data_IF_586384016004
#
_entry.id   IF_586384016004
#
_cell.length_a   1.000
_cell.length_b   1.000
_cell.length_c   1.000
_cell.angle_alpha   90.00
_cell.angle_beta   90.00
_cell.angle_gamma   90.00
#
_symmetry.space_group_name_H-M   'P 1'
#
loop_
_entity.id
_entity.type
_entity.pdbx_description
1 polymer ?
#
# COMPACT_ATOMS: atom_id res chain seq x y z
N UNK A 1 11.74 -6.78 -14.21
CA UNK A 1 11.90 -5.31 -14.05
C UNK A 1 12.92 -5.00 -12.50
N UNK A 2 13.74 -4.69 -13.54
CA UNK A 2 14.63 -4.25 -12.50
C UNK A 2 14.38 -2.95 -11.70
N UNK A 3 14.43 -3.38 -10.01
CA UNK A 3 14.50 -2.49 -9.06
C UNK A 3 15.43 -1.10 -9.39
N UNK A 4 15.60 0.41 -10.02
CA UNK A 4 16.15 1.19 -9.91
C UNK A 4 16.10 2.15 -8.33
N UNK A 5 17.01 2.63 -8.29
CA UNK A 5 17.23 3.66 -6.92
C UNK A 5 16.37 4.50 -7.31
N UNK A 6 15.69 5.08 -6.25
CA UNK A 6 14.35 6.15 -6.06
C UNK A 6 15.33 7.90 -6.43
N UNK A 7 16.27 7.87 -5.80
CA UNK A 7 17.06 8.94 -5.90
C UNK A 7 17.58 9.31 -7.08
N UNK A 8 18.48 8.58 -7.71
CA UNK A 8 19.04 8.41 -9.01
C UNK A 8 19.19 8.01 -10.30
N UNK A 9 17.90 7.26 -10.39
CA UNK A 9 16.96 6.39 -11.43
C UNK A 9 18.41 5.81 -12.21
N UNK A 10 19.52 5.81 -11.94
CA UNK A 10 21.00 5.18 -13.04
C UNK A 10 22.00 4.38 -11.86
N UNK A 11 21.91 3.05 -11.77
CA UNK A 11 23.26 2.34 -11.95
C UNK A 11 23.28 0.88 -12.59
N UNK A 12 23.76 0.80 -13.93
CA UNK A 12 23.55 -0.77 -14.54
C UNK A 12 24.25 -1.21 -13.59
N UNK A 13 24.05 -2.81 -13.25
CA UNK A 13 24.57 -3.56 -12.59
C UNK A 13 25.62 -3.29 -11.09
N UNK A 14 25.09 -4.73 -10.38
CA UNK A 14 25.67 -4.59 -8.98
C UNK A 14 26.08 -3.59 -8.29
N UNK A 15 26.31 -2.53 -8.30
CA UNK A 15 26.63 -0.91 -7.62
C UNK A 15 25.56 -0.82 -6.54
N UNK A 16 25.65 -0.66 -5.43
CA UNK A 16 25.21 0.09 -4.01
C UNK A 16 24.91 1.11 -4.84
N UNK A 17 24.19 1.98 -4.59
CA UNK A 17 24.53 3.43 -5.03
C UNK A 17 25.51 4.47 -4.06
N UNK A 18 26.20 5.40 -4.77
CA UNK A 18 27.08 6.29 -3.81
C UNK A 18 25.98 7.25 -2.88
N UNK A 19 24.81 7.06 -2.84
CA UNK A 19 23.58 7.87 -2.28
C UNK A 19 23.93 7.92 -0.43
N UNK A 20 24.68 7.50 -0.16
CA UNK A 20 25.12 7.26 0.85
C UNK A 20 24.72 6.06 1.99
N UNK A 21 23.72 4.84 1.51
CA UNK A 21 23.31 4.38 1.54
C UNK A 21 21.93 4.06 2.89
N UNK A 22 21.74 5.64 2.74
CA UNK A 22 20.80 6.23 3.05
C UNK A 22 19.44 5.09 2.91
N UNK A 23 18.68 4.13 3.42
CA UNK A 23 17.84 3.58 3.37
C UNK A 23 16.51 3.91 3.74
N UNK A 24 15.66 4.26 2.27
CA UNK A 24 14.39 5.26 2.63
C UNK A 24 13.43 4.38 3.65
N UNK A 25 13.77 4.78 5.40
CA UNK A 25 12.46 4.28 5.97
C UNK A 25 10.72 4.11 5.57
N UNK A 26 10.02 2.77 5.92
CA UNK A 26 8.74 3.28 5.42
C UNK A 26 8.46 3.12 6.98
N UNK A 27 7.33 3.55 7.99
CA UNK A 27 7.15 4.00 8.93
C UNK A 27 5.70 3.67 8.67
N UNK A 28 4.89 2.31 9.09
CA UNK A 28 3.55 2.06 9.12
C UNK A 28 3.21 2.20 10.75
N UNK A 29 1.88 2.73 10.78
CA UNK A 29 1.09 2.71 12.00
C UNK A 29 -0.20 2.00 11.09
N UNK A 30 -0.59 1.37 12.34
CA UNK A 30 -1.81 1.14 12.14
C UNK A 30 -3.44 1.00 12.92
N UNK A 31 -4.18 1.57 12.81
CA UNK A 31 -5.34 1.92 13.59
C UNK A 31 -6.65 1.46 13.49
N UNK A 32 -7.63 1.52 14.12
CA UNK A 32 -8.95 1.26 14.05
C UNK A 32 -10.18 2.16 13.51
N UNK A 33 -10.52 2.30 13.00
CA UNK A 33 -11.81 3.23 12.33
C UNK A 33 -13.33 2.73 12.33
N UNK A 34 -14.47 3.13 13.38
CA UNK A 34 -15.62 2.46 13.08
C UNK A 34 -16.23 2.98 12.28
N UNK A 35 -16.74 2.77 11.48
CA UNK A 35 -17.73 3.11 9.64
C UNK A 35 -19.16 2.07 9.92
N UNK A 36 -19.97 2.97 10.47
CA UNK A 36 -21.17 2.70 10.66
C UNK A 36 -21.29 1.43 12.14
N UNK A 37 -21.62 0.22 11.60
CA UNK A 37 -21.57 -0.42 12.71
C UNK A 37 -20.65 -1.86 12.23
N UNK A 38 -19.24 -1.36 11.83
CA UNK A 38 -18.19 -2.10 11.72
C UNK A 38 -17.00 -1.49 11.58
N UNK A 39 -16.03 -1.93 12.15
CA UNK A 39 -14.48 -1.65 12.41
C UNK A 39 -14.09 -1.76 11.19
N UNK A 40 -12.87 -0.78 10.58
CA UNK A 40 -12.23 -0.55 9.54
C UNK A 40 -10.39 -0.39 9.94
N UNK A 41 -9.99 -1.55 9.29
CA UNK A 41 -8.37 -1.32 9.75
C UNK A 41 -7.83 -0.19 8.91
N UNK A 42 -6.98 0.43 9.54
CA UNK A 42 -6.52 1.74 8.59
C UNK A 42 -4.82 1.55 8.90
N UNK A 43 -4.16 1.40 7.60
CA UNK A 43 -3.02 1.60 7.77
C UNK A 43 -2.61 2.96 7.52
N UNK A 44 -1.80 3.88 8.06
CA UNK A 44 -1.13 5.03 7.45
C UNK A 44 0.22 4.72 7.31
N UNK A 45 1.33 4.92 6.16
CA UNK A 45 2.68 4.75 5.61
C UNK A 45 3.27 6.14 5.72
N UNK A 46 4.23 6.67 6.35
CA UNK A 46 5.21 7.99 5.80
C UNK A 46 6.50 7.06 5.44
N UNK A 47 6.56 7.85 4.11
CA UNK A 47 8.33 7.69 3.44
C UNK A 47 9.02 8.50 3.61
N UNK A 48 10.17 8.39 4.09
CA UNK A 48 11.91 9.37 4.14
C UNK A 48 11.88 9.51 5.83
N UNK A 49 12.55 10.08 6.00
CA UNK A 49 13.02 11.16 7.12
C UNK A 49 13.18 12.51 7.18
N UNK A 50 12.56 12.99 5.96
CA UNK A 50 12.96 14.59 5.77
C UNK A 50 11.53 15.00 5.28
N UNK A 51 10.89 16.51 5.54
CA UNK A 51 9.65 17.30 5.86
C UNK A 51 9.93 17.74 4.12
N UNK A 52 8.81 17.85 3.20
CA UNK A 52 7.84 16.78 3.60
C UNK A 52 7.92 15.49 2.82
N UNK A 53 7.20 14.79 4.32
CA UNK A 53 7.20 13.02 3.62
C UNK A 53 5.90 12.99 3.31
N UNK A 54 6.45 11.99 2.41
CA UNK A 54 5.17 11.51 1.55
C UNK A 54 4.29 10.21 2.85
N UNK A 55 2.57 10.94 2.55
CA UNK A 55 1.79 10.08 3.88
C UNK A 55 0.94 9.27 2.95
N UNK A 56 0.75 8.21 2.82
CA UNK A 56 0.22 6.64 2.47
C UNK A 56 -1.01 6.81 3.39
N UNK A 57 -2.19 6.76 3.19
CA UNK A 57 -3.46 6.17 3.93
C UNK A 57 -3.94 5.12 3.59
N UNK A 58 -4.76 4.06 4.26
CA UNK A 58 -5.63 3.12 3.65
C UNK A 58 -7.06 3.86 2.68
N UNK A 59 -7.35 3.62 1.63
CA UNK A 59 -8.49 3.62 1.42
C UNK A 59 -9.68 3.88 1.69
N UNK A 60 -10.52 4.21 2.01
CA UNK A 60 -11.80 4.44 2.45
C UNK A 60 -12.59 3.38 1.47
N UNK A 61 -12.82 1.99 1.71
CA UNK A 61 -13.97 1.32 0.67
C UNK A 61 -15.24 2.27 0.51
N UNK A 62 -16.09 1.83 -0.43
CA UNK A 62 -17.02 2.41 -1.14
C UNK A 62 -18.23 1.49 -1.02
N UNK A 63 -19.44 1.92 -0.61
CA UNK A 63 -20.98 2.01 -0.46
C UNK A 63 -20.55 0.86 -2.02
N UNK A 64 -21.54 -0.06 -2.28
CA UNK A 64 -22.09 -0.64 -3.19
C UNK A 64 -23.59 -0.98 -3.23
N UNK A 65 -24.29 -0.49 -3.88
CA UNK A 65 -25.99 -0.69 -3.87
C UNK A 65 -26.02 -2.13 -4.64
N UNK A 66 -25.40 -2.24 -5.65
CA UNK A 66 -25.55 -3.40 -6.04
C UNK A 66 -25.41 -5.16 -5.00
N UNK A 67 -24.05 -4.97 -4.49
CA UNK A 67 -23.70 -6.08 -3.55
C UNK A 67 -24.17 -5.52 -2.18
N UNK A 68 -24.78 -4.46 -2.04
CA UNK A 68 -24.51 -3.94 -0.76
C UNK A 68 -23.67 -4.45 0.83
N UNK A 69 -22.97 -3.98 -0.17
CA UNK A 69 -21.40 -3.65 1.08
C UNK A 69 -20.57 -3.37 0.57
N UNK A 70 -19.32 -2.85 2.05
CA UNK A 70 -17.81 -1.64 1.68
C UNK A 70 -16.93 -2.37 0.33
N UNK A 71 -16.93 -1.90 -1.03
CA UNK A 71 -16.12 -2.29 -1.68
C UNK A 71 -14.82 -1.42 -2.31
N UNK A 72 -13.52 -2.37 -2.87
CA UNK A 72 -12.85 -1.67 -3.51
C UNK A 72 -12.54 -1.73 -4.79
N UNK A 73 -12.33 -0.68 -5.60
CA UNK A 73 -11.95 -1.36 -7.00
C UNK A 73 -10.70 -0.99 -7.52
N UNK A 74 -10.23 -2.49 -7.63
CA UNK A 74 -9.00 -2.83 -8.67
C UNK A 74 -8.97 -2.89 -9.72
N UNK A 75 -9.44 -2.17 -10.00
CA UNK A 75 -9.39 -1.90 -11.76
C UNK A 75 -9.87 -2.50 -12.34
N UNK A 76 -10.83 -3.15 -11.95
CA UNK A 76 -11.15 -4.41 -13.17
C UNK A 76 -10.44 -5.85 -12.92
N UNK A 77 -9.49 -5.58 -12.18
CA UNK A 77 -9.12 -7.06 -11.40
C UNK A 77 -10.10 -7.80 -10.80
N UNK A 78 -10.31 -9.44 -10.53
CA UNK A 78 -11.38 -10.07 -10.02
C UNK A 78 -10.25 -10.63 -8.69
N UNK A 79 -10.96 -9.82 -7.39
CA UNK A 79 -10.44 -10.19 -6.14
C UNK A 79 -11.49 -10.53 -5.57
N UNK A 80 -11.10 -11.08 -4.59
CA UNK A 80 -12.12 -12.05 -3.92
C UNK A 80 -12.19 -10.81 -2.37
N UNK A 81 -13.41 -11.20 -1.37
CA UNK A 81 -13.64 -10.77 -0.26
C UNK A 81 -12.58 -11.55 1.23
N UNK A 82 -11.95 -10.01 1.43
CA UNK A 82 -10.85 -10.57 2.37
C UNK A 82 -10.49 -9.24 3.43
N UNK A 83 -10.34 -9.31 5.22
CA UNK A 83 -9.99 -8.22 5.70
C UNK A 83 -8.85 -7.66 5.19
N UNK A 84 -8.09 -8.57 4.84
CA UNK A 84 -6.42 -8.39 4.42
C UNK A 84 -6.80 -7.40 3.01
N UNK A 85 -7.72 -7.11 2.27
CA UNK A 85 -7.25 -6.49 1.00
C UNK A 85 -7.76 -5.17 1.31
N UNK A 86 -6.24 -4.56 0.51
CA UNK A 86 -6.22 -2.91 1.02
C UNK A 86 -5.47 -2.36 -0.35
N UNK A 87 -6.25 -0.83 -0.54
CA UNK A 87 -5.17 0.15 -0.77
C UNK A 87 -4.21 1.30 -0.39
N UNK A 88 -3.22 1.62 -0.71
CA UNK A 88 -2.96 3.09 0.00
C UNK A 88 -3.02 4.04 -1.35
N UNK A 89 -3.07 5.09 -0.80
CA UNK A 89 -3.55 6.33 -1.51
C UNK A 89 -2.53 7.41 -1.22
N UNK A 90 -2.39 8.23 -1.49
CA UNK A 90 -1.76 9.61 -1.24
C UNK A 90 -2.88 10.19 -0.14
N UNK A 91 -2.53 10.62 1.11
CA UNK A 91 -2.96 11.42 1.97
C UNK A 91 -4.20 12.60 1.60
N UNK A 92 -3.21 13.74 0.66
CA UNK A 92 -3.61 14.42 -0.08
C UNK A 92 -4.50 14.36 -1.43
N UNK A 93 -4.42 12.99 -1.96
CA UNK A 93 -5.34 12.65 -3.41
C UNK A 93 -5.70 10.91 -2.78
N UNK A 94 -6.95 10.70 -2.67
CA UNK A 94 -7.23 9.44 -2.72
C UNK A 94 -7.86 9.06 -4.04
N UNK A 95 -7.28 9.33 -4.57
CA UNK A 95 -7.53 8.68 -5.90
C UNK A 95 -6.42 8.08 -6.43
N UNK A 96 -5.36 8.24 -6.15
CA UNK A 96 -4.12 7.91 -6.44
C UNK A 96 -3.74 7.01 -5.65
N UNK A 97 -3.87 5.88 -6.22
CA UNK A 97 -3.92 4.50 -5.60
C UNK A 97 -2.05 4.03 -5.57
N UNK A 98 -1.28 4.35 -4.86
CA UNK A 98 0.10 3.90 -4.76
C UNK A 98 0.79 2.34 -4.70
N UNK A 99 -0.11 1.47 -3.68
CA UNK A 99 -0.50 0.02 -3.64
C UNK A 99 -1.77 -0.33 -3.56
N UNK A 100 -1.94 -1.43 -4.02
CA UNK A 100 -2.89 -2.57 -4.05
C UNK A 100 -2.62 -4.08 -3.55
N UNK A 101 -3.06 -4.06 -2.35
CA UNK A 101 -2.96 -5.55 -2.17
C UNK A 101 -4.29 -6.80 -2.34
N UNK A 102 -4.56 -7.28 -2.67
CA UNK A 102 -5.65 -7.96 -2.80
C UNK A 102 -5.83 -9.78 -3.56
N UNK A 103 -6.58 -10.53 -2.38
CA UNK A 103 -6.37 -11.69 -2.62
C UNK A 103 -7.07 -12.18 -4.29
N UNK A 104 -6.24 -13.11 -4.74
CA UNK A 104 -6.84 -13.91 -5.80
C UNK A 104 -7.15 -15.48 -5.76
N UNK A 105 -6.73 -15.98 -4.85
CA UNK A 105 -6.66 -17.57 -4.64
C UNK A 105 -6.97 -17.38 -3.30
N UNK A 106 -7.43 -19.17 -2.58
CA UNK A 106 -7.36 -19.06 -1.24
C UNK A 106 -5.99 -18.64 -0.53
N UNK A 107 -5.03 -18.86 -0.61
CA UNK A 107 -3.81 -18.15 -0.68
C UNK A 107 -3.04 -17.41 -1.26
N UNK A 108 -3.45 -17.09 -1.94
CA UNK A 108 -2.74 -16.29 -3.13
C UNK A 108 -3.13 -14.69 -3.03
N UNK A 109 -1.91 -14.09 -2.99
CA UNK A 109 -2.74 -12.38 -3.13
C UNK A 109 -1.80 -11.57 -4.40
N UNK A 110 -2.50 -11.01 -4.78
CA UNK A 110 -1.59 -10.04 -6.05
C UNK A 110 -1.25 -8.86 -5.33
N UNK A 111 0.10 -8.36 -5.69
CA UNK A 111 0.53 -7.46 -4.97
C UNK A 111 1.00 -6.42 -6.00
N UNK A 112 0.45 -4.95 -6.29
CA UNK A 112 0.88 -4.10 -6.97
C UNK A 112 1.11 -2.85 -6.51
N UNK A 113 2.48 -2.25 -6.57
CA UNK A 113 2.77 -0.79 -6.26
C UNK A 113 3.58 -0.25 -7.25
N UNK A 114 3.12 0.81 -7.39
CA UNK A 114 4.06 2.18 -7.77
C UNK A 114 5.19 2.93 -7.09
N UNK A 115 5.91 3.96 -7.50
CA UNK A 115 6.10 4.93 -7.02
C UNK A 115 5.47 5.75 -6.61
N UNK A 116 6.00 6.03 -5.26
CA UNK A 116 6.97 6.34 -4.48
C UNK A 116 7.73 4.95 -3.98
N UNK A 117 6.88 4.43 -3.34
CA UNK A 117 7.30 2.50 -2.82
C UNK A 117 7.76 1.81 -3.56
N UNK A 118 8.60 1.34 -2.98
CA UNK A 118 9.69 0.51 -3.65
C UNK A 118 8.72 -1.36 -3.68
N UNK A 119 9.28 -2.40 -4.16
CA UNK A 119 8.44 -3.79 -3.79
C UNK A 119 8.75 -3.95 -2.40
N UNK A 120 9.78 -3.89 -1.79
CA UNK A 120 9.96 -4.48 -0.67
C UNK A 120 9.28 -3.39 0.52
N UNK A 121 9.20 -2.38 0.25
CA UNK A 121 8.05 -1.51 1.11
C UNK A 121 6.88 -1.83 1.16
N UNK A 122 6.60 -2.11 0.16
CA UNK A 122 4.70 -2.47 -0.51
C UNK A 122 4.65 -3.80 0.17
N UNK A 123 5.68 -4.93 -0.06
CA UNK A 123 5.57 -5.88 0.43
C UNK A 123 5.33 -6.17 2.29
N UNK A 124 6.27 -5.28 3.31
CA UNK A 124 6.12 -4.75 4.08
C UNK A 124 4.75 -4.61 4.97
N UNK A 125 4.65 -3.69 4.36
CA UNK A 125 2.93 -3.35 4.32
C UNK A 125 2.26 -4.27 4.38
N UNK A 126 2.39 -5.13 2.99
CA UNK A 126 1.36 -6.28 3.22
C UNK A 126 1.67 -7.20 3.90
N UNK A 127 2.91 -7.73 4.94
CA UNK A 127 2.89 -8.11 5.66
C UNK A 127 2.59 -7.90 6.86
N UNK A 128 2.59 -6.22 7.49
CA UNK A 128 1.65 -5.86 8.27
C UNK A 128 -0.03 -6.04 8.33
N UNK A 129 -0.29 -6.51 7.47
CA UNK A 129 -1.78 -6.77 7.29
C UNK A 129 -2.49 -7.92 8.00
N UNK A 130 -1.16 -9.38 8.29
CA UNK A 130 -1.51 -10.37 8.88
C UNK A 130 -2.35 -10.06 10.29
N UNK A 131 -1.81 -9.07 11.38
CA UNK A 131 -2.51 -8.57 12.45
C UNK A 131 -3.82 -7.73 12.20
N UNK A 132 -4.28 -7.77 11.46
CA UNK A 132 -5.99 -7.61 11.23
C UNK A 132 -6.69 -8.57 11.81
N UNK A 133 -6.51 -8.90 12.50
CA UNK A 133 -7.87 -9.90 13.50
C UNK A 133 -9.42 -9.44 13.66
#
# INVERSE_FOLDING_TARGET
VQERCARCRHCQGHTSCNCGGQQDLMCVSMSRQEVGDGTNYRMSASLGDKVPLCRLVTKSPRWDKKLECMVLNFKGRKVHASAKNFQLTLKNDPDTVICQHGKIAPDTFALDCRSPLTFIQAFGASLATMDWQ
#
